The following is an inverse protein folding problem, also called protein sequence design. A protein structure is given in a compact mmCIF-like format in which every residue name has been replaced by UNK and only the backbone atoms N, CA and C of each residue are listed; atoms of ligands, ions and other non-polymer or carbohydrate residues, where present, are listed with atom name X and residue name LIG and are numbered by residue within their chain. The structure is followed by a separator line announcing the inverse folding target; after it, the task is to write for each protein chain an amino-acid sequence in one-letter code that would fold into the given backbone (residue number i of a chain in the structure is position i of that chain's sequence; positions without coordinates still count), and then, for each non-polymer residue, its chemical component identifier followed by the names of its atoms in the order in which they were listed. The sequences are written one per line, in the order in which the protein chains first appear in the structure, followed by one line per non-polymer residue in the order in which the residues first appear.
data_IF_317473004864
#
_entry.id   IF_317473004864
#
_cell.length_a   1.000
_cell.length_b   1.000
_cell.length_c   1.000
_cell.angle_alpha   90.00
_cell.angle_beta   90.00
_cell.angle_gamma   90.00
#
_symmetry.space_group_name_H-M   'P 1'
#
loop_
_entity.id
_entity.type
_entity.pdbx_description
1 polymer ?
#
# COMPACT_ATOMS: atom_id res chain seq x y z
N UNK A 1 -25.10 -17.82 -1.38
CA UNK A 1 -24.97 -16.46 -0.84
C UNK A 1 -25.58 -15.16 -1.28
N UNK A 2 -26.21 -14.49 -0.67
CA UNK A 2 -26.72 -13.67 -1.21
C UNK A 2 -25.66 -12.42 -1.36
N UNK A 3 -26.36 -11.65 -2.62
CA UNK A 3 -25.28 -10.40 -3.24
C UNK A 3 -24.41 -9.63 -1.80
N UNK A 4 -25.57 -9.02 -0.69
CA UNK A 4 -25.06 -8.17 -0.13
C UNK A 4 -23.44 -9.20 1.06
N UNK A 5 -23.88 -10.42 1.02
CA UNK A 5 -22.55 -11.19 1.54
C UNK A 5 -21.50 -11.18 0.72
N UNK A 6 -21.71 -11.41 -0.14
CA UNK A 6 -20.98 -11.62 -1.42
C UNK A 6 -20.01 -10.36 -1.55
N UNK A 7 -20.53 -8.75 -1.66
CA UNK A 7 -20.08 -7.61 -1.05
C UNK A 7 -19.13 -7.35 -0.26
N UNK A 8 -19.70 -8.54 0.90
CA UNK A 8 -19.25 -8.11 2.50
C UNK A 8 -17.61 -8.70 2.18
N UNK A 9 -17.88 -10.38 1.58
CA UNK A 9 -16.88 -10.88 1.43
C UNK A 9 -15.55 -9.89 0.79
N UNK A 10 -16.25 -9.83 -0.77
CA UNK A 10 -15.01 -9.20 -1.81
C UNK A 10 -14.38 -7.94 -0.79
N UNK A 11 -15.36 -6.84 -0.14
CA UNK A 11 -14.39 -5.83 0.33
C UNK A 11 -13.44 -6.21 1.47
N UNK A 12 -14.03 -7.25 2.06
CA UNK A 12 -12.87 -7.84 3.40
C UNK A 12 -11.69 -8.30 2.42
N UNK A 13 -11.98 -9.30 1.88
CA UNK A 13 -10.83 -10.06 0.93
C UNK A 13 -9.64 -8.74 -0.01
N UNK A 14 -10.71 -7.55 -0.68
CA UNK A 14 -9.58 -6.60 -0.67
C UNK A 14 -8.64 -6.28 0.13
N UNK A 15 -9.80 -5.67 1.30
CA UNK A 15 -8.98 -4.52 2.28
C UNK A 15 -7.58 -5.33 3.00
N UNK A 16 -7.78 -6.99 3.05
CA UNK A 16 -7.12 -7.32 3.86
C UNK A 16 -5.94 -7.32 3.05
N UNK A 17 -6.18 -7.98 1.78
CA UNK A 17 -4.88 -8.01 0.46
C UNK A 17 -4.14 -6.67 0.19
N UNK A 18 -4.67 -5.53 0.66
CA UNK A 18 -4.11 -3.57 0.42
C UNK A 18 -3.49 -3.93 1.49
N UNK A 19 -3.85 -3.91 2.67
CA UNK A 19 -3.36 -3.77 3.90
C UNK A 19 -2.02 -4.72 4.44
N UNK A 20 -1.64 -5.69 3.77
CA UNK A 20 -0.55 -5.98 3.86
C UNK A 20 0.66 -5.30 2.92
N UNK A 21 0.27 -4.89 2.02
CA UNK A 21 1.13 -3.42 1.33
C UNK A 21 1.40 -2.67 2.29
N UNK A 22 0.21 -2.12 3.03
CA UNK A 22 0.09 -0.86 3.17
C UNK A 22 1.52 -0.48 4.16
N UNK A 23 1.40 -1.32 5.63
CA UNK A 23 2.40 -1.24 6.56
C UNK A 23 3.78 -1.08 6.24
N UNK A 24 4.35 -2.15 4.94
CA UNK A 24 5.15 -2.35 4.61
C UNK A 24 5.53 -1.26 3.92
N UNK A 25 5.05 -0.64 3.20
CA UNK A 25 5.19 0.68 2.30
C UNK A 25 5.36 1.92 3.26
N UNK A 26 4.91 1.76 4.50
CA UNK A 26 4.97 3.53 5.24
C UNK A 26 6.69 2.81 6.16
N UNK A 27 6.87 1.55 6.63
CA UNK A 27 7.92 1.18 7.10
C UNK A 27 8.90 0.92 6.56
N UNK A 28 9.21 0.54 5.16
CA UNK A 28 10.29 0.56 4.49
C UNK A 28 10.37 1.91 4.14
N UNK A 29 9.17 3.28 3.51
CA UNK A 29 9.76 4.47 3.30
C UNK A 29 10.86 5.23 4.34
N UNK A 30 10.28 4.80 5.14
CA UNK A 30 10.85 5.48 6.67
C UNK A 30 12.40 5.18 6.63
N UNK A 31 12.70 3.35 6.52
CA UNK A 31 13.86 2.68 6.59
C UNK A 31 14.61 3.11 5.35
N UNK A 32 14.10 3.28 4.26
CA UNK A 32 14.81 4.08 3.17
C UNK A 32 15.21 5.33 2.91
N UNK A 33 14.15 6.17 3.56
CA UNK A 33 14.93 7.52 3.83
C UNK A 33 16.15 7.89 5.22
N UNK A 34 16.06 7.03 5.85
CA UNK A 34 16.79 7.18 7.26
C UNK A 34 18.65 6.71 6.49
N UNK A 35 18.11 5.41 5.89
CA UNK A 35 19.36 4.85 5.10
C UNK A 35 20.25 5.87 3.95
N UNK A 36 19.00 6.56 3.09
CA UNK A 36 19.68 7.96 2.59
C UNK A 36 19.91 8.74 2.53
N UNK A 37 19.51 9.02 4.27
CA UNK A 37 19.95 10.47 5.09
C UNK A 37 21.34 10.03 5.62
N UNK A 38 21.61 9.19 6.11
CA UNK A 38 22.91 8.55 6.71
C UNK A 38 24.19 8.49 5.80
N UNK A 39 23.80 7.93 4.37
CA UNK A 39 24.96 8.12 3.62
C UNK A 39 25.16 9.48 3.35
N UNK A 40 23.81 10.64 2.60
CA UNK A 40 24.55 11.77 2.40
C UNK A 40 24.82 13.03 3.65
N UNK A 41 25.07 11.99 4.84
CA UNK A 41 25.79 12.93 5.96
C UNK A 41 27.00 12.20 6.30
N UNK A 42 27.60 10.66 5.53
CA UNK A 42 28.68 9.89 6.37
C UNK A 42 29.26 9.70 4.76
N UNK A 43 28.96 9.85 3.65
CA UNK A 43 29.44 9.44 2.43
C UNK A 43 29.81 7.80 2.22
N UNK A 44 29.14 6.67 3.14
CA UNK A 44 29.59 5.76 3.30
C UNK A 44 28.83 5.05 2.19
N UNK A 45 29.66 4.41 1.45
CA UNK A 45 28.87 3.66 0.33
C UNK A 45 28.22 2.52 0.84
N UNK A 46 28.10 2.02 1.66
CA UNK A 46 27.43 0.91 2.18
C UNK A 46 26.03 1.50 2.29
N UNK A 47 25.86 2.32 3.33
CA UNK A 47 24.49 2.87 3.15
C UNK A 47 23.59 2.59 1.88
N UNK A 48 24.41 3.70 1.11
CA UNK A 48 23.71 3.94 -0.37
C UNK A 48 23.30 2.64 -1.07
N UNK A 49 24.01 1.50 -0.75
CA UNK A 49 23.88 0.27 -1.71
C UNK A 49 22.61 -0.56 -0.84
N UNK A 50 22.41 -0.13 0.34
CA UNK A 50 21.11 -0.42 1.35
C UNK A 50 20.63 0.22 0.86
N UNK A 51 20.46 1.12 0.62
CA UNK A 51 18.76 2.32 0.00
C UNK A 51 18.71 2.10 -1.48
N UNK A 52 19.44 1.60 -1.85
CA UNK A 52 18.95 1.02 -3.54
C UNK A 52 18.11 -0.04 -3.63
N UNK A 53 18.77 -1.45 -2.42
CA UNK A 53 18.09 -2.56 -2.25
C UNK A 53 16.86 -2.25 -1.55
N UNK A 54 16.82 -1.61 -0.95
CA UNK A 54 15.42 -1.89 -0.04
C UNK A 54 14.55 -0.95 -1.23
N UNK A 55 14.89 0.39 -1.64
CA UNK A 55 14.06 1.24 -2.33
C UNK A 55 13.72 0.52 -3.27
N UNK A 56 14.41 -0.52 -3.92
CA UNK A 56 14.03 -1.14 -5.34
C UNK A 56 12.87 -1.85 -4.56
N UNK A 57 12.67 -2.96 -3.49
CA UNK A 57 11.73 -3.17 -2.67
C UNK A 57 10.43 -2.60 -2.18
N UNK A 58 10.81 -1.19 -1.99
CA UNK A 58 9.60 -0.33 -1.41
C UNK A 58 8.77 -0.25 -2.65
N UNK A 59 9.52 -0.19 -4.15
CA UNK A 59 8.97 0.30 -5.35
C UNK A 59 7.93 -1.11 -5.75
N UNK A 60 8.10 -1.89 -5.63
CA UNK A 60 7.25 -3.16 -6.23
C UNK A 60 6.49 -3.37 -5.39
N UNK A 61 6.43 -3.13 -3.79
CA UNK A 61 5.68 -3.00 -2.55
C UNK A 61 4.78 -2.59 -3.37
N UNK A 62 5.15 -0.32 -3.44
CA UNK A 62 4.12 0.46 -3.52
C UNK A 62 3.22 -0.15 -4.70
N UNK A 63 3.89 -0.23 -6.27
CA UNK A 63 2.97 -0.26 -7.07
C UNK A 63 1.73 -1.38 -7.09
N UNK A 64 1.99 -2.43 -5.91
CA UNK A 64 1.15 -3.53 -5.56
C UNK A 64 0.03 -3.12 -4.95
N UNK A 65 0.73 -2.25 -3.93
CA UNK A 65 0.01 -1.38 -2.70
C UNK A 65 -1.48 -0.48 -3.46
N UNK A 66 -0.48 0.32 -4.69
CA UNK A 66 -1.90 1.60 -5.47
C UNK A 66 -2.67 0.52 -6.28
N UNK A 67 -2.45 -0.41 -6.63
CA UNK A 67 -3.27 -1.14 -7.49
C UNK A 67 -4.49 -1.84 -6.53
N UNK A 68 -4.29 -2.53 -5.47
CA UNK A 68 -5.26 -2.75 -4.91
C UNK A 68 -6.12 -1.43 -4.04
N UNK A 69 -5.38 -1.12 -3.81
CA UNK A 69 -5.91 0.34 -3.41
C UNK A 69 -7.20 1.19 -4.33
N UNK A 70 -6.72 0.96 -5.22
CA UNK A 70 -7.86 1.88 -6.34
C UNK A 70 -8.72 0.50 -6.78
N UNK A 71 -8.50 -0.57 -6.69
CA UNK A 71 -9.87 -1.53 -6.55
C UNK A 71 -10.44 -1.67 -5.37
N UNK A 72 -10.09 -1.16 -4.12
CA UNK A 72 -11.07 -0.75 -3.14
C UNK A 72 -11.66 0.56 -2.92
N UNK A 73 -11.07 1.66 -3.70
CA UNK A 73 -11.62 2.91 -3.68
C UNK A 73 -12.83 2.51 -5.00
N UNK A 74 -12.95 1.94 -5.80
CA UNK A 74 -13.81 1.86 -6.59
C UNK A 74 -15.13 0.95 -6.27
N UNK A 75 -14.52 -0.16 -5.58
CA UNK A 75 -15.88 -0.48 -4.19
C UNK A 75 -16.80 -0.33 -3.59
N UNK A 76 -16.41 1.37 -3.23
CA UNK A 76 -17.39 2.06 -2.44
C UNK A 76 -18.30 2.73 -3.30
N UNK A 77 -17.88 2.62 -4.98
CA UNK A 77 -18.80 3.64 -5.79
C UNK A 77 -19.76 2.33 -6.96
N UNK A 78 -19.09 1.03 -6.83
CA UNK A 78 -20.14 -0.13 -7.02
C UNK A 78 -21.08 -1.06 -6.45
N UNK A 79 -20.20 -1.63 -5.23
CA UNK A 79 -20.65 -2.93 -4.35
C UNK A 79 -21.73 -1.54 -3.34
N UNK A 80 -21.06 -0.44 -2.93
CA UNK A 80 -21.45 0.06 -1.43
C UNK A 80 -21.98 1.48 -2.30
N UNK A 81 -22.42 1.69 -3.44
CA UNK A 81 -23.02 2.92 -4.11
C UNK A 81 -24.51 3.82 -3.29
N UNK A 82 -25.38 2.79 -2.45
CA UNK A 82 -26.05 3.41 -1.84
C UNK A 82 -25.22 4.57 -0.09
N UNK A 83 -24.21 3.49 0.06
CA UNK A 83 -23.31 4.28 1.23
C UNK A 83 -22.50 5.04 0.65
N UNK A 84 -22.70 5.35 -0.37
CA UNK A 84 -21.61 6.44 -1.26
C UNK A 84 -22.82 7.78 -1.21
N UNK A 85 -23.71 7.30 -1.86
CA UNK A 85 -24.62 8.62 -1.70
C UNK A 85 -24.90 8.86 -0.13
N UNK A 86 -24.84 8.11 0.48
CA UNK A 86 -25.46 8.31 2.07
C UNK A 86 -24.23 9.22 2.73
N UNK A 87 -23.75 9.00 2.83
CA UNK A 87 -22.58 10.07 3.46
C UNK A 87 -21.11 10.16 2.37
N UNK A 88 -20.99 9.81 1.18
CA UNK A 88 -20.02 10.43 0.39
C UNK A 88 -19.85 11.86 -0.03
#
# INVERSE_FOLDING_TARGET
MDALTLARWQFGITTVYHFIFVPLTIGMSLLVATMQTVWYKTGNVRWLKLTKFFGKLLLINFAIGIATGIVQEFQFGMNWSEYSRYVG
#
